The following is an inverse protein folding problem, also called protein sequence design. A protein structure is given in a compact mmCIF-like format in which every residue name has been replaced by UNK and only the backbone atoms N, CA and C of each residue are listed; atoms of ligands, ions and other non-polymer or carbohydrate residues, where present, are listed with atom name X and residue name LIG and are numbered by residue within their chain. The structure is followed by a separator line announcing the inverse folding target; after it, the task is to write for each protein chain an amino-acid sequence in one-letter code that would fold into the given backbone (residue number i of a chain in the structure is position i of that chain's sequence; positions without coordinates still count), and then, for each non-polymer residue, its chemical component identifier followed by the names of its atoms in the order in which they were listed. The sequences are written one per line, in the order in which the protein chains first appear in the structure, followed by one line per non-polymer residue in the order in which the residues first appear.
data_IF_793568801183
#
_entry.id   IF_793568801183
#
_cell.length_a   1.000
_cell.length_b   1.000
_cell.length_c   1.000
_cell.angle_alpha   90.00
_cell.angle_beta   90.00
_cell.angle_gamma   90.00
#
_symmetry.space_group_name_H-M   'P 1'
#
loop_
_entity.id
_entity.type
_entity.pdbx_description
1 polymer ?
#
# COMPACT_ATOMS: atom_id res chain seq x y z
N UNK A 1 4.88 -12.55 -20.16
CA UNK A 1 3.80 -12.20 -19.44
C UNK A 1 3.42 -10.89 -19.00
N UNK A 2 1.91 -10.91 -19.16
CA UNK A 2 0.92 -9.68 -19.19
C UNK A 2 1.10 -9.02 -18.23
N UNK A 3 0.87 -7.53 -17.92
CA UNK A 3 0.19 -6.96 -16.80
C UNK A 3 -1.05 -7.18 -16.64
N UNK A 4 -2.26 -7.31 -15.56
CA UNK A 4 -3.06 -7.21 -15.03
C UNK A 4 -3.14 -6.41 -14.43
N UNK A 5 -4.65 -5.59 -15.03
CA UNK A 5 -5.37 -4.37 -13.77
C UNK A 5 -6.39 -5.46 -13.51
N UNK A 6 -6.36 -5.23 -12.39
CA UNK A 6 -7.64 -6.21 -11.00
C UNK A 6 -7.70 -4.93 -9.85
N UNK A 7 -9.27 -5.06 -9.37
CA UNK A 7 -9.82 -4.27 -8.54
C UNK A 7 -9.90 -4.67 -6.80
N UNK A 8 -9.12 -4.29 -5.94
CA UNK A 8 -9.10 -4.57 -4.61
C UNK A 8 -9.68 -3.44 -4.17
N UNK A 9 -10.57 -4.56 -3.39
CA UNK A 9 -11.22 -4.23 -2.45
C UNK A 9 -10.62 -3.60 -0.83
N UNK A 10 -10.94 -2.63 -0.58
CA UNK A 10 -10.37 -2.04 1.04
C UNK A 10 -11.81 -1.73 1.73
N UNK A 11 -11.34 -1.25 2.92
CA UNK A 11 -12.25 -1.04 4.14
C UNK A 11 -12.68 0.70 3.64
N UNK A 12 -11.65 1.25 2.72
CA UNK A 12 -11.63 2.56 2.33
C UNK A 12 -12.67 2.85 0.75
N UNK A 13 -12.89 1.40 0.14
CA UNK A 13 -13.49 1.92 -1.42
C UNK A 13 -12.71 0.44 -1.71
N UNK A 14 -12.77 0.69 -2.94
CA UNK A 14 -12.37 -0.24 -4.43
C UNK A 14 -11.23 0.52 -5.03
N UNK A 15 -9.84 -0.24 -5.42
CA UNK A 15 -9.09 0.53 -6.07
C UNK A 15 -8.40 -0.83 -7.20
N UNK A 16 -8.16 -0.04 -8.39
CA UNK A 16 -7.46 -0.52 -9.71
C UNK A 16 -6.05 -0.94 -9.36
N UNK A 17 -5.72 -1.62 -9.18
CA UNK A 17 -4.24 -2.45 -9.05
C UNK A 17 -3.76 -2.69 -10.38
N UNK A 18 -2.62 -2.51 -10.78
CA UNK A 18 -1.82 -3.07 -11.34
C UNK A 18 -0.76 -4.01 -11.01
N UNK A 19 -0.58 -5.04 -12.06
CA UNK A 19 -0.01 -6.13 -10.89
C UNK A 19 0.88 -6.28 -12.69
N UNK A 20 2.31 -5.99 -12.22
CA UNK A 20 3.33 -6.55 -12.88
C UNK A 20 4.16 -7.42 -12.48
N UNK A 21 4.94 -9.04 -13.46
CA UNK A 21 5.88 -9.69 -12.78
C UNK A 21 7.07 -8.86 -12.75
N UNK A 22 7.64 -9.99 -11.47
CA UNK A 22 9.04 -8.81 -11.45
C UNK A 22 10.34 -9.90 -11.75
N UNK A 23 11.12 -9.74 -12.52
CA UNK A 23 12.04 -9.99 -13.78
C UNK A 23 12.83 -10.60 -12.39
N UNK A 24 13.47 -9.20 -11.77
CA UNK A 24 14.81 -10.26 -10.82
C UNK A 24 15.00 -10.90 -9.81
N UNK A 25 13.58 -10.36 -8.98
CA UNK A 25 13.31 -11.32 -7.77
C UNK A 25 12.18 -12.31 -7.87
N UNK A 26 11.50 -12.38 -8.93
CA UNK A 26 10.07 -13.50 -9.63
C UNK A 26 8.99 -12.50 -8.75
N UNK A 27 7.70 -13.23 -8.55
CA UNK A 27 6.78 -12.58 -8.36
C UNK A 27 5.95 -11.42 -8.56
N UNK A 28 5.45 -10.55 -8.41
CA UNK A 28 4.49 -9.29 -8.73
C UNK A 28 4.74 -8.32 -7.95
N UNK A 29 4.68 -7.31 -8.74
CA UNK A 29 4.84 -5.96 -8.34
C UNK A 29 3.56 -5.57 -8.30
N UNK A 30 2.72 -4.89 -7.12
CA UNK A 30 1.62 -4.55 -7.36
C UNK A 30 1.65 -2.46 -7.05
N UNK A 31 0.77 -2.10 -7.90
CA UNK A 31 0.72 -0.73 -7.75
C UNK A 31 -0.53 -0.02 -7.84
N UNK A 32 -1.53 0.74 -6.76
CA UNK A 32 -2.12 1.20 -6.60
C UNK A 32 -2.66 2.73 -7.06
N UNK A 33 -2.77 3.43 -8.59
CA UNK A 33 -2.80 3.87 -9.28
C UNK A 33 -3.06 5.39 -8.60
N UNK A 34 -4.06 5.31 -7.97
CA UNK A 34 -5.10 6.30 -7.37
C UNK A 34 -4.72 6.84 -5.88
N UNK A 35 -3.77 5.91 -4.90
CA UNK A 35 -3.23 6.24 -3.79
C UNK A 35 -1.53 6.27 -3.67
N UNK A 36 -1.27 7.49 -3.80
CA UNK A 36 0.03 7.96 -3.90
C UNK A 36 0.95 7.46 -2.67
N UNK A 37 2.24 6.48 -3.70
CA UNK A 37 2.75 6.15 -2.19
C UNK A 37 2.71 4.02 -2.38
N UNK A 38 1.21 3.76 -2.66
CA UNK A 38 1.11 2.52 -2.71
C UNK A 38 1.49 1.62 -3.25
N UNK A 39 2.98 1.26 -3.55
CA UNK A 39 3.55 0.06 -4.01
C UNK A 39 4.16 -1.26 -3.50
N UNK A 40 3.73 -1.99 -3.98
CA UNK A 40 3.99 -3.65 -3.10
C UNK A 40 4.60 -4.48 -3.35
N UNK A 41 4.93 -5.92 -3.28
CA UNK A 41 5.28 -6.86 -4.03
C UNK A 41 5.20 -8.26 -3.16
N UNK A 42 4.62 -9.22 -4.18
CA UNK A 42 4.34 -10.34 -3.08
C UNK A 42 5.30 -11.56 -4.44
N UNK A 43 5.04 -12.47 -3.75
CA UNK A 43 5.98 -14.03 -4.56
C UNK A 43 5.20 -14.92 -5.20
N UNK A 44 3.90 -14.08 -5.13
CA UNK A 44 2.80 -14.70 -6.68
C UNK A 44 1.58 -14.01 -6.50
N UNK A 45 0.74 -14.11 -7.17
CA UNK A 45 -0.51 -13.21 -7.50
C UNK A 45 -1.55 -13.41 -6.64
N UNK A 46 -1.57 -13.86 -5.41
CA UNK A 46 -2.57 -13.94 -4.61
C UNK A 46 -2.05 -12.98 -3.31
N UNK A 47 -0.63 -13.07 -3.23
CA UNK A 47 0.15 -12.59 -2.31
C UNK A 47 0.41 -10.87 -2.57
N UNK A 48 0.75 -10.89 -3.73
CA UNK A 48 0.48 -9.38 -3.88
C UNK A 48 -0.69 -8.61 -4.03
N UNK A 49 -1.77 -9.80 -4.27
CA UNK A 49 -3.40 -9.09 -4.01
C UNK A 49 -3.58 -8.36 -2.43
N UNK A 50 -3.21 -9.45 -1.35
CA UNK A 50 -3.02 -9.35 0.00
C UNK A 50 -2.46 -7.98 0.57
N UNK A 51 -1.40 -7.90 -0.68
CA UNK A 51 -0.16 -7.00 0.07
C UNK A 51 -0.79 -5.68 -0.22
N UNK A 52 -1.79 -5.29 -1.64
CA UNK A 52 -1.34 -3.82 -2.10
C UNK A 52 -3.17 -3.94 -1.21
N UNK A 53 -3.94 -4.62 -0.80
CA UNK A 53 -4.44 -3.89 0.25
C UNK A 53 -4.17 -3.43 1.43
N UNK A 54 -3.03 -4.17 2.18
CA UNK A 54 -2.49 -3.79 2.90
C UNK A 54 -2.22 -2.21 2.50
N UNK A 55 -1.27 -2.16 2.03
CA UNK A 55 -0.44 -1.10 1.70
C UNK A 55 -1.21 -0.07 0.72
N UNK A 56 -2.56 0.04 0.38
CA UNK A 56 -3.79 0.85 0.76
C UNK A 56 -4.35 1.18 1.86
N UNK A 57 -4.30 0.32 2.55
CA UNK A 57 -5.38 0.87 3.78
C UNK A 57 -4.13 1.49 4.67
N UNK A 58 -2.98 1.02 4.60
CA UNK A 58 -2.10 1.59 5.56
C UNK A 58 -1.18 3.05 4.96
N UNK A 59 -1.17 3.38 3.69
CA UNK A 59 -1.17 4.63 3.66
C UNK A 59 -2.39 5.82 3.65
N UNK A 60 -3.82 5.23 3.32
CA UNK A 60 -5.36 5.93 3.69
C UNK A 60 -5.13 6.42 5.12
N UNK A 61 -4.59 5.47 6.36
CA UNK A 61 -4.27 5.46 7.53
C UNK A 61 -3.71 6.66 7.96
N UNK A 62 -2.11 6.15 8.22
CA UNK A 62 -1.01 7.25 7.72
C UNK A 62 -1.31 8.53 7.39
N UNK A 63 -2.18 8.82 6.54
CA UNK A 63 -2.66 9.86 6.23
C UNK A 63 -3.77 10.77 6.67
N UNK A 64 -4.41 10.15 7.24
CA UNK A 64 -5.35 10.58 8.05
C UNK A 64 -4.53 11.24 9.57
N UNK A 65 -3.67 9.91 10.02
CA UNK A 65 -3.00 10.42 11.27
C UNK A 65 -2.28 11.63 11.24
N UNK A 66 -1.11 11.74 9.89
CA UNK A 66 -0.81 13.19 9.59
C UNK A 66 -1.62 14.42 9.86
N UNK A 67 -2.88 14.12 9.40
CA UNK A 67 -3.60 15.62 9.27
C UNK A 67 -4.16 15.51 10.40
N UNK A 68 -4.19 14.59 11.15
CA UNK A 68 -4.79 15.08 12.20
C UNK A 68 -3.92 15.43 13.62
N UNK A 69 -2.81 15.08 13.33
CA UNK A 69 -1.58 15.64 14.14
C UNK A 69 -1.21 17.17 13.46
N UNK A 70 -1.08 17.50 11.91
CA UNK A 70 -1.38 18.84 11.63
C UNK A 70 -2.33 19.52 12.17
N UNK A 71 -3.52 19.40 12.55
CA UNK A 71 -4.60 20.28 13.31
C UNK A 71 -4.51 19.86 14.65
N UNK A 72 -3.78 19.14 15.34
CA UNK A 72 -3.56 19.37 17.00
C UNK A 72 -4.61 18.60 17.16
N UNK A 73 -5.64 17.70 16.94
CA UNK A 73 -6.43 16.93 17.04
C UNK A 73 -5.36 15.28 18.10
N UNK A 74 -4.75 15.11 17.46
CA UNK A 74 -3.54 14.10 18.21
C UNK A 74 -1.83 14.75 18.50
N UNK A 75 -1.33 14.30 19.40
CA UNK A 75 0.09 14.20 19.29
C UNK A 75 1.05 12.98 18.96
N UNK A 76 1.32 12.80 18.00
CA UNK A 76 2.57 11.64 17.81
C UNK A 76 4.15 11.65 18.63
N UNK A 77 3.98 10.50 19.72
CA UNK A 77 5.22 10.44 20.41
C UNK A 77 6.32 9.40 19.36
N UNK A 78 7.18 10.64 19.05
CA UNK A 78 8.31 10.21 18.27
C UNK A 78 9.13 9.53 19.36
N UNK A 79 9.35 8.20 19.29
CA UNK A 79 10.34 7.07 20.21
C UNK A 79 11.58 6.94 19.05
N UNK A 80 12.32 7.77 19.43
CA UNK A 80 13.71 7.81 18.54
C UNK A 80 14.63 6.84 18.67
N UNK A 81 14.06 5.62 18.62
CA UNK A 81 14.93 4.14 18.69
C UNK A 81 14.17 3.03 18.67
N UNK A 82 13.84 3.44 17.08
CA UNK A 82 13.54 2.26 16.41
C UNK A 82 14.66 1.53 15.13
N UNK A 83 15.71 0.97 15.67
CA UNK A 83 16.60 0.04 14.72
C UNK A 83 15.95 -0.34 13.46
N UNK A 84 16.65 0.38 12.23
CA UNK A 84 16.53 -0.43 11.08
C UNK A 84 16.76 -1.78 10.60
#
# INVERSE_FOLDING_TARGET
MSKKTLTIKTQYGSFDCIFEPEKDMGGYVAVARKVQGAVTWGKNLAEAKRMAKEVIEGVIEAGIISRAEEQGIVHIRKNTHLVA
#
